data_IF_473219726281
#
_entry.id   IF_473219726281
#
_cell.length_a   1.000
_cell.length_b   1.000
_cell.length_c   1.000
_cell.angle_alpha   90.00
_cell.angle_beta   90.00
_cell.angle_gamma   90.00
#
_symmetry.space_group_name_H-M   'P 1'
#
loop_
_entity.id
_entity.type
_entity.pdbx_description
1 polymer ?
#
# COMPACT_ATOMS: atom_id res chain seq x y z
N UNK A 1 10.99 21.24 21.20
CA UNK A 1 9.65 20.29 20.47
C UNK A 1 10.15 19.17 19.80
N UNK A 2 11.79 18.73 19.73
CA UNK A 2 12.20 17.69 19.18
C UNK A 2 11.97 16.29 19.61
N UNK A 3 12.56 16.86 21.38
CA UNK A 3 12.83 14.93 21.89
C UNK A 3 11.56 14.19 22.12
N UNK A 4 10.07 15.10 22.30
CA UNK A 4 9.44 14.46 22.47
C UNK A 4 8.54 12.95 21.07
N UNK A 5 9.40 13.94 20.15
CA UNK A 5 8.75 13.17 18.54
C UNK A 5 9.72 11.75 18.70
N UNK A 6 10.96 11.83 18.74
CA UNK A 6 12.15 11.47 18.54
C UNK A 6 11.58 9.29 18.93
N UNK A 7 10.39 9.13 19.76
CA UNK A 7 10.29 8.07 20.54
C UNK A 7 8.60 7.50 20.33
N UNK A 8 8.19 8.56 19.63
CA UNK A 8 6.36 7.88 19.04
C UNK A 8 6.78 7.93 17.59
N UNK A 9 6.30 6.32 17.26
CA UNK A 9 6.06 5.48 16.34
C UNK A 9 4.48 5.99 15.83
N UNK A 10 4.04 5.96 16.48
CA UNK A 10 2.63 5.78 16.02
C UNK A 10 1.45 6.56 17.32
N UNK A 11 0.37 7.00 17.23
CA UNK A 11 -0.53 7.04 18.21
C UNK A 11 -0.76 6.27 18.60
N UNK A 12 -0.27 4.91 19.10
CA UNK A 12 -0.58 4.21 19.95
C UNK A 12 0.75 3.46 20.41
N UNK A 13 1.51 3.07 21.35
CA UNK A 13 2.56 2.84 22.11
C UNK A 13 2.88 1.45 21.06
N UNK A 14 4.47 1.52 21.12
CA UNK A 14 4.73 -0.01 20.54
C UNK A 14 5.01 -0.73 21.88
N UNK A 15 4.39 -2.29 20.99
CA UNK A 15 4.07 -3.47 22.16
C UNK A 15 6.07 -3.53 23.01
N UNK A 16 5.60 -4.07 23.94
CA UNK A 16 7.27 -4.51 24.76
C UNK A 16 7.56 -5.90 24.51
N UNK A 17 7.08 -6.40 23.56
CA UNK A 17 7.79 -7.55 23.05
C UNK A 17 7.17 -8.87 23.98
N UNK A 18 6.99 -8.88 24.92
CA UNK A 18 6.87 -9.71 26.17
C UNK A 18 5.40 -10.35 25.59
N UNK A 19 4.37 -10.33 25.61
CA UNK A 19 3.38 -10.54 24.86
C UNK A 19 2.76 -11.48 23.54
N UNK A 20 3.65 -11.68 22.92
CA UNK A 20 3.64 -11.59 21.50
C UNK A 20 3.57 -13.39 21.57
N UNK A 21 2.61 -14.07 20.85
CA UNK A 21 2.30 -15.07 21.21
C UNK A 21 3.44 -16.22 20.29
N UNK A 22 3.85 -17.16 20.64
CA UNK A 22 5.46 -18.11 19.68
C UNK A 22 4.53 -18.15 18.59
N UNK A 23 3.66 -18.48 17.67
CA UNK A 23 2.90 -18.90 16.67
C UNK A 23 3.02 -17.66 15.91
N UNK A 24 3.24 -16.30 16.53
CA UNK A 24 3.04 -15.21 15.70
C UNK A 24 4.67 -14.48 15.43
N UNK A 25 5.21 -15.09 16.80
CA UNK A 25 6.93 -14.56 16.66
C UNK A 25 7.42 -15.19 15.45
N UNK A 26 6.82 -15.81 14.57
CA UNK A 26 7.96 -16.39 13.66
C UNK A 26 7.34 -15.88 12.39
N UNK A 27 6.54 -15.13 12.89
CA UNK A 27 5.51 -14.72 11.32
C UNK A 27 6.23 -13.18 11.78
N UNK A 28 6.30 -12.24 12.96
CA UNK A 28 6.83 -10.74 13.17
C UNK A 28 8.81 -11.11 12.70
N UNK A 29 9.45 -12.32 13.23
CA UNK A 29 10.80 -12.43 12.54
C UNK A 29 10.87 -12.55 11.30
N UNK A 30 9.98 -13.25 10.06
CA UNK A 30 9.93 -13.18 9.18
C UNK A 30 10.30 -11.98 8.33
N UNK A 31 8.87 -11.43 8.88
CA UNK A 31 8.38 -10.23 8.50
C UNK A 31 9.61 -9.13 8.40
N UNK A 32 10.17 -9.35 9.76
CA UNK A 32 11.46 -8.07 9.75
C UNK A 32 12.79 -8.48 9.26
N UNK A 33 12.78 -9.67 8.83
CA UNK A 33 13.77 -10.13 8.27
C UNK A 33 13.98 -9.70 6.73
N UNK A 34 12.68 -9.43 6.08
CA UNK A 34 12.31 -9.33 5.09
C UNK A 34 12.48 -7.70 4.91
N UNK A 35 11.99 -6.66 5.91
CA UNK A 35 11.92 -5.66 6.06
C UNK A 35 13.66 -4.95 5.86
N UNK A 36 14.32 -5.77 6.72
CA UNK A 36 15.79 -5.11 7.04
C UNK A 36 16.63 -5.59 5.73
N UNK A 37 16.10 -6.86 4.95
CA UNK A 37 16.87 -6.83 3.88
C UNK A 37 16.37 -5.98 2.74
N UNK A 38 15.41 -5.81 2.41
CA UNK A 38 14.81 -4.81 1.25
C UNK A 38 14.99 -3.66 1.62
N UNK A 39 15.29 -3.10 3.05
CA UNK A 39 14.93 -1.12 3.08
C UNK A 39 15.87 -1.16 3.99
N UNK A 40 16.60 -2.14 4.67
CA UNK A 40 17.51 -1.75 5.96
C UNK A 40 17.36 -1.07 7.45
N UNK A 41 15.47 -1.23 6.98
CA UNK A 41 15.19 -0.65 8.83
C UNK A 41 13.56 -1.27 8.94
N UNK A 42 13.21 -1.33 10.04
CA UNK A 42 11.35 -1.99 9.92
C UNK A 42 10.87 -0.76 9.80
N UNK A 43 9.41 -1.03 8.55
CA UNK A 43 8.73 0.02 9.20
C UNK A 43 7.65 0.20 10.22
N UNK A 44 7.79 1.49 10.93
CA UNK A 44 7.37 1.77 11.88
C UNK A 44 5.96 1.26 11.90
N UNK A 45 5.04 1.06 10.93
CA UNK A 45 3.48 0.47 11.12
C UNK A 45 3.94 -1.44 12.00
N UNK A 46 4.65 -1.50 11.41
CA UNK A 46 5.13 -3.28 11.54
C UNK A 46 5.57 -3.49 12.62
N UNK A 47 5.95 -2.08 13.49
CA UNK A 47 6.97 -2.53 15.36
C UNK A 47 5.46 -2.10 16.12
N UNK A 48 4.42 -1.38 15.58
CA UNK A 48 2.92 -1.45 16.33
C UNK A 48 2.23 -2.77 16.32
N UNK A 49 2.16 -3.24 15.23
CA UNK A 49 0.93 -4.21 14.42
C UNK A 49 1.17 -5.54 15.84
N UNK A 50 2.28 -6.07 16.42
CA UNK A 50 2.15 -6.97 17.38
C UNK A 50 1.63 -6.81 18.39
N UNK A 51 1.02 -5.84 18.75
CA UNK A 51 -0.38 -4.99 19.67
C UNK A 51 -1.48 -5.86 19.49
N UNK A 52 -2.14 -6.14 18.38
CA UNK A 52 -2.66 -7.21 17.73
C UNK A 52 -2.47 -8.58 17.17
N UNK A 53 -1.56 -9.88 17.86
CA UNK A 53 -1.43 -10.56 16.75
C UNK A 53 -2.04 -11.34 15.55
N UNK A 54 -3.73 -11.45 16.45
CA UNK A 54 -4.25 -12.23 15.05
C UNK A 54 -4.67 -11.47 13.92
N UNK A 55 -4.90 -10.11 13.99
CA UNK A 55 -5.03 -9.17 12.81
C UNK A 55 -3.95 -8.49 12.63
N UNK A 56 -2.78 -8.98 12.98
CA UNK A 56 -1.56 -8.74 12.13
C UNK A 56 -1.07 -10.31 11.23
N UNK A 57 -1.41 -11.04 11.64
CA UNK A 57 -1.21 -12.23 10.76
C UNK A 57 -2.31 -11.79 9.99
N UNK A 58 -3.62 -11.79 10.37
CA UNK A 58 -4.69 -11.72 9.32
C UNK A 58 -4.37 -11.44 7.81
N UNK A 59 -3.65 -9.91 8.44
CA UNK A 59 -2.99 -8.48 7.36
C UNK A 59 -1.92 -9.24 6.37
N UNK A 60 -1.08 -9.94 7.01
CA UNK A 60 -0.01 -10.49 6.05
C UNK A 60 -0.15 -11.43 5.26
N UNK A 61 -1.09 -12.45 6.07
CA UNK A 61 -2.02 -13.48 5.08
C UNK A 61 -3.02 -12.67 3.64
N UNK A 62 -3.61 -11.97 3.79
CA UNK A 62 -4.38 -11.12 3.08
C UNK A 62 -3.22 -10.26 1.67
N UNK A 63 -2.37 -9.82 2.47
CA UNK A 63 -1.31 -9.22 1.54
C UNK A 63 -0.50 -9.40 0.70
N UNK A 64 -0.21 -11.03 1.51
CA UNK A 64 0.88 -12.19 1.13
C UNK A 64 0.20 -12.67 -0.42
N UNK A 65 -1.26 -13.12 -0.48
CA UNK A 65 -2.18 -13.56 -1.34
C UNK A 65 -2.60 -12.43 -2.56
N UNK A 66 -2.52 -11.18 -2.26
CA UNK A 66 -2.26 -9.93 -3.50
C UNK A 66 -1.33 -9.75 -4.09
N UNK A 67 -0.19 -10.21 -3.33
CA UNK A 67 1.24 -9.60 -3.84
C UNK A 67 1.68 -11.14 -4.33
N UNK A 68 1.17 -12.33 -4.77
CA UNK A 68 1.54 -13.27 -4.65
C UNK A 68 2.20 -13.24 -6.41
N UNK A 69 3.69 -13.81 -6.38
CA UNK A 69 4.09 -13.71 -7.84
C UNK A 69 2.78 -14.43 -9.25
N UNK A 70 2.04 -15.24 -8.53
CA UNK A 70 1.20 -16.18 -9.30
C UNK A 70 -0.07 -15.16 -10.08
N UNK A 71 -0.27 -13.95 -9.36
CA UNK A 71 -1.03 -13.18 -9.89
C UNK A 71 -0.84 -12.29 -10.98
N UNK A 72 -2.27 -12.19 -11.80
CA UNK A 72 -2.54 -11.66 -12.86
C UNK A 72 -2.06 -10.28 -13.14
N UNK A 73 -1.95 -9.43 -12.15
CA UNK A 73 -1.62 -7.34 -12.55
C UNK A 73 0.05 -8.00 -11.60
N UNK A 74 0.88 -7.18 -12.39
CA UNK A 74 2.46 -6.78 -11.92
C UNK A 74 2.16 -5.93 -10.50
N UNK A 75 3.04 -6.28 -10.02
CA UNK A 75 3.58 -5.53 -8.78
C UNK A 75 3.44 -3.64 -8.81
N UNK A 76 4.01 -3.15 -10.30
CA UNK A 76 3.70 -1.93 -10.42
C UNK A 76 2.12 -1.33 -10.68
N UNK A 77 1.49 -2.17 -11.54
CA UNK A 77 0.15 -2.02 -11.61
C UNK A 77 -0.63 -1.77 -9.77
N UNK A 78 -0.23 -3.36 -9.43
CA UNK A 78 -1.06 -3.32 -8.00
C UNK A 78 -0.32 -1.89 -6.99
N UNK A 79 0.41 -1.41 -7.18
CA UNK A 79 1.36 -0.13 -6.43
C UNK A 79 0.76 1.09 -7.00
N UNK A 80 0.32 1.34 -8.36
CA UNK A 80 0.01 2.13 -8.86
C UNK A 80 -1.60 2.36 -8.25
N UNK A 81 -2.19 1.30 -8.44
CA UNK A 81 -3.97 1.30 -7.66
C UNK A 81 -3.62 2.02 -6.03
N UNK A 82 -2.51 1.32 -5.69
CA UNK A 82 -2.46 1.43 -3.77
C UNK A 82 -2.25 3.15 -4.11
N UNK A 83 -1.21 4.08 -5.01
CA UNK A 83 -1.22 5.03 -4.90
C UNK A 83 -2.30 5.85 -4.94
N UNK A 84 -3.04 5.43 -5.78
CA UNK A 84 -4.32 6.46 -6.48
C UNK A 84 -5.44 6.30 -5.90
N UNK A 85 -5.68 5.32 -4.55
CA UNK A 85 -6.80 4.88 -3.88
C UNK A 85 -5.92 5.49 -2.17
N UNK A 86 -4.81 5.58 -2.10
CA UNK A 86 -4.17 6.46 -1.02
C UNK A 86 -4.25 8.17 -1.07
N UNK A 87 -4.22 7.90 -2.52
CA UNK A 87 -4.20 9.89 -2.47
C UNK A 87 -5.32 10.22 -2.26
N UNK A 88 -6.87 9.41 -2.79
CA UNK A 88 -8.24 10.00 -2.54
C UNK A 88 -8.65 10.03 -1.26
N UNK A 89 -8.18 8.70 -0.45
CA UNK A 89 -7.87 8.90 0.63
C UNK A 89 -7.25 9.72 1.66
N UNK A 90 -6.30 10.28 1.31
CA UNK A 90 -5.27 11.08 2.13
C UNK A 90 -4.48 10.61 2.98
N UNK A 91 -4.29 9.26 2.26
CA UNK A 91 -3.53 8.67 3.63
C UNK A 91 -1.81 8.87 3.57
N UNK A 92 -1.43 9.89 3.97
CA UNK A 92 0.32 10.08 3.69
C UNK A 92 1.39 9.05 4.24
N UNK A 93 1.33 8.13 5.22
CA UNK A 93 1.87 7.22 5.46
C UNK A 93 2.26 6.14 4.04
N UNK A 94 0.78 5.43 3.74
CA UNK A 94 0.60 4.99 2.32
C UNK A 94 1.45 5.74 1.24
N UNK A 95 1.08 6.89 1.25
CA UNK A 95 1.52 7.61 0.08
C UNK A 95 2.67 7.61 0.04
N UNK A 96 3.83 7.64 0.96
CA UNK A 96 5.31 7.73 1.27
C UNK A 96 6.03 6.53 1.04
N UNK A 97 4.86 4.90 1.86
CA UNK A 97 5.63 4.15 1.66
C UNK A 97 5.63 3.27 0.42
N UNK A 98 4.63 3.54 -0.08
CA UNK A 98 4.20 2.55 -1.44
C UNK A 98 4.87 3.76 -2.68
N UNK A 99 4.78 4.76 -2.54
CA UNK A 99 5.52 5.70 -3.51
C UNK A 99 7.26 5.39 -3.64
N UNK A 100 7.54 4.77 -2.76
CA UNK A 100 9.27 4.43 -2.51
C UNK A 100 9.05 2.94 -3.13
N UNK A 101 8.24 2.23 -2.89
CA UNK A 101 8.03 1.03 -3.38
C UNK A 101 8.39 0.83 -4.89
N UNK A 102 7.20 1.99 -5.56
CA UNK A 102 6.85 2.14 -7.04
C UNK A 102 7.98 2.27 -7.88
N UNK A 103 8.55 3.28 -6.82
CA UNK A 103 10.13 4.21 -7.47
C UNK A 103 11.01 2.71 -7.76
N UNK A 104 11.12 1.86 -6.50
CA UNK A 104 12.02 0.98 -7.22
C UNK A 104 11.81 -0.27 -8.20
N UNK A 105 10.66 0.08 -8.69
CA UNK A 105 10.10 -0.75 -9.78
C UNK A 105 9.85 -0.17 -10.88
N UNK A 106 10.28 0.87 -11.27
CA UNK A 106 10.04 1.69 -12.21
C UNK A 106 11.41 2.19 -12.75
N UNK A 107 11.76 2.38 -11.58
CA UNK A 107 12.90 3.25 -12.07
C UNK A 107 13.16 4.80 -12.33
N UNK A 108 11.84 5.37 -11.89
CA UNK A 108 11.71 7.42 -12.68
C UNK A 108 10.97 7.78 -11.26
N UNK A 109 11.84 8.26 -10.78
CA UNK A 109 11.19 8.93 -9.25
C UNK A 109 10.19 9.90 -9.31
N UNK A 110 10.45 11.15 -10.85
CA UNK A 110 9.72 12.08 -10.88
C UNK A 110 8.09 11.60 -11.35
N UNK A 111 7.96 10.63 -12.42
CA UNK A 111 6.64 10.28 -12.60
C UNK A 111 6.50 9.50 -11.72
N UNK A 112 6.59 8.73 -10.50
CA UNK A 112 5.91 8.54 -9.40
C UNK A 112 5.24 9.55 -8.66
N UNK A 113 6.28 10.41 -8.20
CA UNK A 113 6.05 11.77 -7.40
C UNK A 113 4.95 12.51 -7.90
N UNK A 114 4.97 12.48 -9.32
CA UNK A 114 3.50 12.61 -10.70
C UNK A 114 1.87 12.33 -10.37
N UNK A 115 2.53 10.70 -10.24
CA UNK A 115 1.08 10.11 -10.14
C UNK A 115 1.05 10.25 -8.51
N UNK A 116 1.36 10.16 -7.50
CA UNK A 116 1.11 10.03 -6.19
C UNK A 116 0.31 11.59 -5.74
N UNK A 117 1.02 12.59 -6.00
CA UNK A 117 0.16 13.88 -5.92
C UNK A 117 -1.00 13.99 -6.81
N UNK A 118 -0.93 13.63 -7.97
CA UNK A 118 -2.68 13.50 -8.66
C UNK A 118 -1.98 12.64 -10.21
N UNK A 119 -2.49 11.51 -10.51
CA UNK A 119 -2.45 10.55 -11.33
C UNK A 119 -2.93 11.64 -12.29
N UNK A 120 -3.24 11.98 -12.68
CA UNK A 120 -4.01 12.96 -14.05
C UNK A 120 -2.77 13.67 -14.44
N UNK A 121 -2.03 14.20 -13.30
CA UNK A 121 -0.50 14.78 -14.50
C UNK A 121 0.37 14.00 -14.23
N UNK A 122 0.71 12.48 -14.17
CA UNK A 122 1.75 11.96 -15.41
C UNK A 122 1.34 11.20 -16.35
N UNK A 123 2.27 10.99 -17.36
CA UNK A 123 2.08 10.69 -18.40
C UNK A 123 1.96 8.69 -18.62
N UNK A 124 0.67 8.59 -18.69
CA UNK A 124 -0.07 6.78 -18.49
C UNK A 124 -0.37 6.58 -20.12
N UNK A 125 -0.08 5.37 -20.41
CA UNK A 125 -0.38 4.73 -21.27
C UNK A 125 -2.29 4.73 -20.96
N UNK A 126 -3.18 4.32 -22.12
CA UNK A 126 -4.29 4.45 -22.29
C UNK A 126 -4.73 2.73 -21.17
N UNK A 127 -3.70 1.58 -21.08
CA UNK A 127 -4.18 0.58 -20.07
C UNK A 127 -3.89 1.11 -18.77
N UNK A 128 -2.35 1.95 -18.18
CA UNK A 128 -2.43 2.33 -16.95
C UNK A 128 -3.48 3.82 -16.59
N UNK A 129 -3.92 4.30 -17.27
CA UNK A 129 -5.22 5.89 -17.26
C UNK A 129 -6.10 4.92 -16.86
N UNK A 130 -6.87 4.30 -17.52
CA UNK A 130 -8.06 3.39 -17.40
C UNK A 130 -8.24 2.78 -16.21
N UNK A 131 -7.14 1.63 -15.60
CA UNK A 131 -6.74 1.08 -14.39
C UNK A 131 -6.78 2.55 -13.00
N UNK A 132 -6.10 3.57 -12.98
CA UNK A 132 -6.07 4.48 -12.56
C UNK A 132 -7.24 5.11 -12.63
N UNK A 133 -8.03 5.34 -13.41
CA UNK A 133 -9.46 5.95 -13.30
C UNK A 133 -10.16 4.85 -12.63
N UNK A 134 -10.35 3.65 -12.88
CA UNK A 134 -11.10 2.43 -11.95
C UNK A 134 -10.59 2.97 -10.59
N UNK A 135 -9.58 2.81 -10.42
CA UNK A 135 -9.07 3.13 -8.88
C UNK A 135 -9.67 4.01 -8.04
N UNK A 136 -9.49 5.28 -8.87
CA UNK A 136 -9.76 6.59 -8.77
C UNK A 136 -11.30 5.99 -8.37
N UNK A 137 -12.47 6.18 -9.10
CA UNK A 137 -13.67 5.88 -9.15
C UNK A 137 -14.62 4.94 -8.12
N UNK A 138 -13.95 3.49 -8.06
CA UNK A 138 -14.57 2.60 -7.11
C UNK A 138 -14.08 3.26 -5.52
N UNK A 139 -12.62 3.83 -5.27
CA UNK A 139 -12.48 4.60 -3.86
C UNK A 139 -13.31 5.74 -3.42
N UNK A 140 -13.66 7.00 -4.70
CA UNK A 140 -14.70 7.98 -4.31
C UNK A 140 -15.96 7.87 -4.45
N UNK A 141 -16.42 7.01 -5.24
CA UNK A 141 -18.02 6.89 -5.44
C UNK A 141 -18.14 5.38 -5.76
N UNK A 142 -18.20 4.04 -4.57
CA UNK A 142 -18.16 3.08 -4.50
C UNK A 142 -19.86 2.83 -5.04
N UNK A 143 -20.70 3.43 -4.95
CA UNK A 143 -21.89 3.42 -4.97
C UNK A 143 -22.53 3.66 -5.95
N UNK A 144 -21.46 4.02 -6.96
CA UNK A 144 -21.78 4.87 -8.30
C UNK A 144 -21.39 3.59 -9.62
N UNK A 145 -20.33 2.93 -9.48
CA UNK A 145 -20.17 1.86 -10.16
C UNK A 145 -20.97 0.87 -10.51
N UNK A 146 -21.10 1.33 -12.31
CA UNK A 146 -21.77 0.66 -13.09
C UNK A 146 -20.50 -0.75 -14.01
N UNK A 147 -21.71 -0.91 -14.94
CA UNK A 147 -20.56 -1.90 -16.36
C UNK A 147 -19.76 -1.00 -17.11
N UNK A 148 -20.32 0.17 -17.25
CA UNK A 148 -19.55 1.02 -18.32
C UNK A 148 -17.81 1.14 -17.37
N UNK A 149 -17.67 0.96 -15.93
CA UNK A 149 -16.25 1.44 -15.83
C UNK A 149 -15.26 0.15 -16.09
N UNK A 150 -16.29 -1.00 -15.76
CA UNK A 150 -15.84 -2.37 -16.28
C UNK A 150 -15.35 -2.39 -17.39
N UNK A 151 -16.66 -2.34 -18.31
CA UNK A 151 -16.47 -2.19 -19.87
C UNK A 151 -15.02 -1.46 -20.45
N UNK A 152 -15.06 -0.02 -19.85
CA UNK A 152 -13.80 0.59 -20.17
C UNK A 152 -12.28 0.24 -19.89
N UNK A 153 -12.31 -0.79 -18.67
CA UNK A 153 -10.93 -1.66 -18.66
C UNK A 153 -10.88 -3.12 -19.91
N UNK A 154 -12.01 -3.59 -19.99
CA UNK A 154 -11.81 -4.32 -21.04
C UNK A 154 -11.63 -3.86 -22.32
N UNK A 155 -12.09 -2.56 -22.82
CA UNK A 155 -11.12 -1.76 -24.15
C UNK A 155 -10.41 -1.96 -24.07
N UNK A 156 -9.63 -1.40 -23.09
CA UNK A 156 -7.87 -1.25 -23.15
C UNK A 156 -7.30 -2.56 -22.64
N UNK A 157 -7.82 -4.00 -22.74
CA UNK A 157 -7.48 -5.57 -22.53
C UNK A 157 -6.96 -5.85 -20.92
N UNK A 158 -7.76 -5.26 -20.39
CA UNK A 158 -7.96 -6.20 -19.35
C UNK A 158 -8.91 -7.16 -19.62
N UNK A 159 -8.58 -8.45 -18.78
CA UNK A 159 -9.40 -9.34 -18.83
C UNK A 159 -10.21 -9.53 -17.54
N UNK A 160 -11.37 -10.43 -17.42
CA UNK A 160 -12.22 -10.52 -16.03
C UNK A 160 -11.14 -10.75 -14.39
N UNK A 161 -10.52 -11.57 -14.63
CA UNK A 161 -8.96 -12.01 -13.90
C UNK A 161 -8.41 -10.81 -13.16
N UNK A 162 -7.78 -10.07 -13.97
CA UNK A 162 -7.62 -8.78 -13.80
C UNK A 162 -8.22 -7.85 -13.13
N UNK A 163 -9.18 -7.79 -13.49
CA UNK A 163 -10.44 -6.73 -13.42
C UNK A 163 -10.79 -6.92 -11.53
N UNK A 164 -11.28 -8.78 -11.46
CA UNK A 164 -11.44 -8.82 -10.41
C UNK A 164 -10.32 -8.53 -9.27
N UNK A 165 -8.98 -9.27 -9.42
CA UNK A 165 -8.05 -8.31 -8.86
C UNK A 165 -7.54 -7.36 -8.42
N UNK A 166 -7.87 -6.12 -9.64
CA UNK A 166 -7.87 -4.59 -9.34
C UNK A 166 -8.74 -4.32 -8.05
N UNK A 167 -10.30 -5.30 -8.40
CA UNK A 167 -11.02 -4.78 -7.50
C UNK A 167 -10.72 -5.37 -5.76
N UNK A 168 -9.91 -6.21 -5.68
CA UNK A 168 -9.25 -6.56 -4.07
C UNK A 168 -8.25 -6.15 -3.93
N UNK A 169 -7.26 -5.55 -4.91
CA UNK A 169 -6.28 -4.44 -4.93
C UNK A 169 -7.02 -2.93 -4.16
N UNK A 170 -7.92 -2.49 -4.60
CA UNK A 170 -8.40 -1.13 -4.86
C UNK A 170 -9.49 -1.53 -2.83
N UNK A 171 -10.01 -2.65 -2.70
CA UNK A 171 -10.48 -3.39 -1.16
C UNK A 171 -9.32 -2.87 -0.43
N UNK A 172 -8.19 -4.12 -0.68
CA UNK A 172 -7.17 -3.70 0.20
C UNK A 172 -6.62 -2.49 0.45
N UNK A 173 -6.44 -1.45 -0.38
CA UNK A 173 -5.60 -0.22 -0.08
C UNK A 173 -6.82 0.99 0.69
N UNK A 174 -8.32 0.53 0.57
CA UNK A 174 -9.30 1.18 1.47
C UNK A 174 -9.46 0.81 2.58
N UNK A 175 -8.78 -0.72 2.65
CA UNK A 175 -9.12 -0.82 4.08
C UNK A 175 -7.82 -0.66 4.82
N UNK A 176 -6.74 -0.90 4.05
CA UNK A 176 -5.70 -0.39 4.81
C UNK A 176 -5.91 0.98 5.19
N UNK A 177 -5.84 2.13 4.79
CA UNK A 177 -5.70 3.68 4.40
C UNK A 177 -6.57 3.81 5.88
N UNK A 178 -7.73 3.59 5.70
CA UNK A 178 -8.62 3.67 7.02
C UNK A 178 -7.97 3.56 8.49
N UNK A 179 -7.63 2.30 8.48
CA UNK A 179 -7.07 1.76 9.85
C UNK A 179 -5.47 2.41 9.87
N UNK A 180 -4.73 2.56 9.07
CA UNK A 180 -3.68 3.24 9.27
C UNK A 180 -3.30 4.40 9.79
N UNK A 181 -4.17 5.22 8.89
CA UNK A 181 -4.51 7.57 9.12
C UNK A 181 -4.98 6.98 10.63
N UNK A 182 -5.97 6.04 11.40
CA UNK A 182 -6.29 6.07 12.46
C UNK A 182 -5.13 5.76 13.46
N UNK A 183 -4.51 5.11 13.83
CA UNK A 183 -3.46 4.97 14.26
C UNK A 183 -2.36 5.88 14.00
N UNK A 184 -2.04 6.81 12.85
CA UNK A 184 -0.96 7.41 12.19
C UNK A 184 0.61 7.03 12.39
N UNK A 185 1.07 5.56 12.04
CA UNK A 185 2.19 5.74 12.00
C UNK A 185 3.19 6.79 11.45
N UNK A 186 4.28 7.14 12.30
CA UNK A 186 5.18 7.95 11.45
C UNK A 186 5.66 7.22 10.20
N UNK A 187 6.17 8.02 9.26
CA UNK A 187 6.90 7.31 8.19
C UNK A 187 8.39 7.07 8.62
N UNK A 188 9.28 5.93 8.03
CA UNK A 188 11.02 5.96 8.51
C UNK A 188 11.40 6.91 7.24
N UNK A 189 12.29 8.00 8.03
CA UNK A 189 13.01 8.67 6.70
C UNK A 189 13.60 8.04 5.44
N UNK A 190 14.07 6.84 5.51
CA UNK A 190 14.17 6.25 4.56
C UNK A 190 13.47 6.55 3.83
N UNK A 191 12.05 6.20 3.35
CA UNK A 191 11.24 6.20 2.31
C UNK A 191 11.37 7.25 1.67
N UNK A 192 11.35 8.30 2.16
CA UNK A 192 11.67 10.00 1.32
C UNK A 192 13.23 9.70 0.46
N UNK A 193 14.08 9.16 0.91
CA UNK A 193 15.66 9.08 -0.08
C UNK A 193 15.89 7.84 -0.33
N UNK A 194 15.12 6.81 -0.39
CA UNK A 194 15.27 5.36 -1.40
C UNK A 194 14.83 5.52 -2.71
N UNK A 195 15.45 4.94 -3.49
CA UNK A 195 15.49 4.66 -4.98
C UNK A 195 14.89 6.18 -5.80
N UNK A 196 15.45 7.25 -5.07
CA UNK A 196 15.44 8.23 -5.95
C UNK A 196 16.57 8.98 -7.05
#
# INVERSE_FOLDING_TARGET
>A
MSEKYDQQLSYLQKPDGKDIPPAIQEIFDENTDFQMKNWGFINNLFKVLPLNPLQYKGFLDFKASLFNPECYLSTADKEMIGLVVSSTNHCSYCLTTHSDVLRGLVNDPEWVDKLTYNYRSATLTERQRALCDYAYFATAYPGEISTDQVDKLRTVGFNDHEILEAAFIVGFFNYTNRWVSTIAPIANPGHFKHNR
#
